data_IF_119038996489
#
_entry.id   IF_119038996489
#
_cell.length_a   1.000
_cell.length_b   1.000
_cell.length_c   1.000
_cell.angle_alpha   90.00
_cell.angle_beta   90.00
_cell.angle_gamma   90.00
#
_symmetry.space_group_name_H-M   'P 1'
#
loop_
_entity.id
_entity.type
_entity.pdbx_description
1 polymer ?
#
# COMPACT_ATOMS: atom_id res chain seq x y z
N UNK A 1 -20.66 -12.49 -1.52
CA UNK A 1 -19.79 -12.98 -1.90
C UNK A 1 -18.66 -12.83 -1.95
N UNK A 2 -18.17 -11.61 -1.49
CA UNK A 2 -16.92 -10.68 -1.52
C UNK A 2 -16.32 -11.19 0.02
N UNK A 3 -16.89 -11.37 0.68
CA UNK A 3 -15.92 -11.88 2.28
C UNK A 3 -15.38 -13.33 2.17
N UNK A 4 -15.59 -14.35 1.35
CA UNK A 4 -14.66 -15.31 1.60
C UNK A 4 -13.75 -14.99 0.46
N UNK A 5 -13.87 -14.26 -0.22
CA UNK A 5 -12.48 -13.56 -1.08
C UNK A 5 -11.36 -13.45 -0.54
N UNK A 6 -11.54 -11.95 0.33
CA UNK A 6 -10.92 -11.40 1.40
C UNK A 6 -10.29 -12.26 1.98
N UNK A 7 -10.88 -13.29 2.74
CA UNK A 7 -10.19 -13.90 3.96
C UNK A 7 -9.54 -14.86 2.98
N UNK A 8 -9.44 -15.07 1.86
CA UNK A 8 -8.51 -16.19 1.39
C UNK A 8 -7.05 -15.41 1.19
N UNK A 9 -7.28 -14.25 0.44
CA UNK A 9 -5.55 -13.69 0.21
C UNK A 9 -5.26 -13.33 1.54
N UNK A 10 -6.66 -13.05 2.75
CA UNK A 10 -5.42 -12.70 3.57
C UNK A 10 -4.86 -13.79 4.24
N UNK A 11 -5.35 -14.85 3.92
CA UNK A 11 -4.75 -16.23 4.32
C UNK A 11 -3.39 -16.75 3.73
N UNK A 12 -2.96 -16.02 2.31
CA UNK A 12 -2.13 -15.75 1.77
C UNK A 12 -0.87 -14.93 1.54
N UNK A 13 -1.24 -13.87 2.53
CA UNK A 13 -0.73 -12.89 2.52
C UNK A 13 0.71 -13.04 3.18
N UNK A 14 0.61 -14.11 4.41
CA UNK A 14 2.24 -14.28 4.91
C UNK A 14 3.33 -14.53 3.80
N UNK A 15 3.02 -15.70 3.03
CA UNK A 15 3.81 -16.50 2.26
C UNK A 15 3.66 -15.73 1.09
N UNK A 16 3.12 -14.53 0.60
CA UNK A 16 3.36 -13.46 -0.52
C UNK A 16 4.22 -12.55 0.27
N UNK A 17 4.14 -12.10 1.34
CA UNK A 17 5.09 -11.35 1.83
C UNK A 17 6.61 -11.82 1.54
N UNK A 18 6.43 -13.46 2.11
CA UNK A 18 7.61 -13.76 1.79
C UNK A 18 8.74 -14.17 0.67
N UNK A 19 7.63 -14.23 -0.40
CA UNK A 19 8.31 -14.51 -1.75
C UNK A 19 8.66 -13.11 -2.54
N UNK A 20 7.64 -12.17 -1.92
CA UNK A 20 8.07 -10.99 -2.29
C UNK A 20 9.43 -10.35 -2.25
N UNK A 21 9.74 -10.30 -0.49
CA UNK A 21 11.14 -10.24 0.16
C UNK A 21 12.20 -11.02 -0.63
N UNK A 22 12.01 -12.47 -0.48
CA UNK A 22 12.96 -12.92 -1.36
C UNK A 22 13.56 -12.78 -2.78
N UNK A 23 12.43 -12.10 -2.99
CA UNK A 23 12.62 -12.03 -4.70
C UNK A 23 13.56 -10.21 -4.49
N UNK A 24 13.11 -9.94 -3.68
CA UNK A 24 13.83 -8.48 -3.83
C UNK A 24 15.69 -8.58 -3.12
N UNK A 25 15.87 -9.51 -2.28
CA UNK A 25 16.94 -9.47 -1.55
C UNK A 25 17.44 -10.89 -1.66
N UNK A 26 17.33 -11.82 -2.78
CA UNK A 26 17.77 -13.21 -2.53
C UNK A 26 18.08 -13.47 -1.36
N UNK A 27 17.04 -14.31 -0.41
CA UNK A 27 17.45 -14.66 0.99
C UNK A 27 18.46 -15.96 0.94
N UNK A 28 19.42 -15.80 1.73
CA UNK A 28 19.60 -17.53 2.35
C UNK A 28 18.70 -18.42 2.89
N UNK A 29 19.04 -19.47 3.44
CA UNK A 29 17.62 -20.50 4.27
C UNK A 29 17.84 -19.83 5.33
N UNK A 30 18.58 -19.15 6.00
CA UNK A 30 18.67 -18.73 7.31
C UNK A 30 17.57 -17.95 7.45
N UNK A 31 18.07 -16.98 6.29
CA UNK A 31 17.31 -15.51 6.49
C UNK A 31 15.87 -15.68 6.23
N UNK A 32 15.55 -16.10 5.24
CA UNK A 32 14.31 -17.21 4.77
C UNK A 32 13.44 -17.37 5.79
N UNK A 33 14.17 -18.43 7.08
CA UNK A 33 13.37 -18.78 8.22
C UNK A 33 13.12 -18.02 9.48
N UNK A 34 14.07 -16.97 9.22
CA UNK A 34 13.84 -15.75 9.92
C UNK A 34 12.65 -15.01 9.17
N UNK A 35 12.71 -14.62 8.36
CA UNK A 35 11.49 -13.59 7.45
C UNK A 35 10.26 -14.41 8.02
N UNK A 36 9.98 -16.22 7.95
CA UNK A 36 9.13 -16.45 7.83
C UNK A 36 7.99 -16.33 8.94
N UNK A 37 9.60 -16.71 9.94
CA UNK A 37 9.41 -16.40 11.59
C UNK A 37 8.88 -14.77 11.91
N UNK A 38 8.98 -13.45 11.32
CA UNK A 38 8.96 -12.89 11.79
C UNK A 38 7.35 -12.12 11.04
N UNK A 39 7.18 -12.44 9.71
CA UNK A 39 6.00 -11.94 8.95
C UNK A 39 4.49 -13.44 9.91
N UNK A 40 4.88 -14.15 10.13
CA UNK A 40 4.51 -14.98 10.92
C UNK A 40 3.59 -14.48 12.40
N UNK A 41 4.70 -14.20 12.94
CA UNK A 41 4.72 -13.33 14.70
C UNK A 41 3.90 -11.88 13.88
N UNK A 42 3.86 -11.48 12.90
CA UNK A 42 3.84 -9.91 12.58
C UNK A 42 2.50 -10.26 12.15
N UNK A 43 1.57 -11.15 11.19
CA UNK A 43 0.13 -11.45 11.33
C UNK A 43 -0.63 -12.09 12.68
N UNK A 44 -0.01 -13.28 13.42
CA UNK A 44 -0.35 -13.40 14.57
C UNK A 44 -1.08 -11.91 15.33
N UNK A 45 0.02 -11.18 15.35
CA UNK A 45 -0.35 -10.14 15.85
C UNK A 45 -1.29 -9.17 15.56
N UNK A 46 -1.41 -8.85 14.28
CA UNK A 46 -2.35 -7.84 13.28
C UNK A 46 -3.59 -8.68 13.72
N UNK A 47 -3.77 -10.53 13.19
CA UNK A 47 -5.19 -10.83 13.33
C UNK A 47 -5.61 -10.85 14.78
N UNK A 48 -5.17 -10.44 16.22
CA UNK A 48 -5.40 -10.50 17.40
C UNK A 48 -5.87 -8.92 17.70
N UNK A 49 -5.02 -8.24 17.46
CA UNK A 49 -5.00 -6.55 17.97
C UNK A 49 -5.52 -5.72 17.18
N UNK A 50 -5.55 -5.82 15.62
CA UNK A 50 -5.87 -4.79 14.68
C UNK A 50 -6.93 -5.28 13.88
N UNK A 51 -6.81 -6.43 13.29
CA UNK A 51 -9.00 -6.78 12.84
C UNK A 51 -9.69 -6.47 13.52
N UNK A 52 -10.00 -6.69 15.11
CA UNK A 52 -10.94 -6.56 15.70
C UNK A 52 -11.42 -4.96 15.79
N UNK A 53 -9.86 -4.03 15.48
CA UNK A 53 -9.88 -2.41 15.71
C UNK A 53 -10.84 -2.46 14.00
N UNK A 54 -10.07 -2.72 12.81
CA UNK A 54 -10.60 -2.44 11.57
C UNK A 54 -12.50 -2.86 11.83
N UNK A 55 -12.88 -4.08 12.24
CA UNK A 55 -14.22 -4.47 12.18
C UNK A 55 -15.23 -3.06 12.85
N UNK A 56 -14.97 -3.05 14.25
CA UNK A 56 -15.70 -2.00 14.70
C UNK A 56 -15.23 -0.87 14.09
N UNK A 57 -14.62 -0.40 13.42
CA UNK A 57 -13.65 1.33 12.69
C UNK A 57 -14.65 1.12 11.14
N UNK A 58 -14.45 -0.08 10.66
CA UNK A 58 -15.78 -0.21 9.59
C UNK A 58 -17.53 0.04 9.92
N UNK A 59 -17.60 -0.92 10.64
CA UNK A 59 -18.89 -0.97 11.26
C UNK A 59 -19.40 0.69 11.71
N UNK A 60 -18.61 1.32 12.10
CA UNK A 60 -18.92 2.87 12.69
C UNK A 60 -18.78 3.74 11.14
N UNK A 61 -18.10 3.29 10.49
CA UNK A 61 -18.48 4.06 9.02
C UNK A 61 -19.49 3.42 8.16
N UNK A 62 -20.06 2.76 8.13
CA UNK A 62 -20.93 1.52 7.41
C UNK A 62 -22.60 2.50 7.85
N UNK A 63 -22.67 2.62 9.19
CA UNK A 63 -23.69 3.28 10.06
C UNK A 63 -23.68 4.72 9.65
N UNK A 64 -21.76 5.42 9.52
CA UNK A 64 -21.99 6.78 9.03
C UNK A 64 -22.32 7.45 7.48
N UNK A 65 -22.17 6.00 6.80
CA UNK A 65 -22.36 6.40 5.50
C UNK A 65 -24.30 6.19 5.42
N UNK A 66 -24.53 6.31 6.25
CA UNK A 66 -25.90 6.14 5.95
C UNK A 66 -26.67 7.69 5.42
N UNK A 67 -26.15 8.53 5.82
CA UNK A 67 -26.70 9.73 5.68
C UNK A 67 -25.39 10.58 4.97
N UNK A 68 -25.64 11.63 4.54
CA UNK A 68 -24.70 12.60 3.94
C UNK A 68 -23.44 13.05 5.10
N UNK A 69 -22.06 12.58 5.13
CA UNK A 69 -21.16 12.42 6.10
C UNK A 69 -20.49 14.61 5.83
N UNK A 70 -20.61 14.72 7.08
CA UNK A 70 -19.63 16.36 7.44
C UNK A 70 -17.93 15.89 6.77
N UNK A 71 -16.97 16.59 6.30
CA UNK A 71 -15.87 16.49 6.34
C UNK A 71 -15.17 16.37 7.30
N UNK A 72 -15.99 17.05 8.63
CA UNK A 72 -14.95 16.42 9.91
C UNK A 72 -15.57 14.75 10.39
N UNK A 73 -16.79 14.22 9.74
CA UNK A 73 -16.81 12.83 9.98
C UNK A 73 -15.66 12.50 9.01
N UNK A 74 -15.29 12.60 7.70
CA UNK A 74 -14.86 11.81 6.69
C UNK A 74 -13.14 11.81 7.29
N UNK A 75 -12.81 13.15 8.34
CA UNK A 75 -11.71 13.21 8.70
C UNK A 75 -11.45 12.03 9.73
N UNK A 76 -12.39 12.20 10.33
CA UNK A 76 -12.16 10.98 11.60
C UNK A 76 -11.89 9.83 11.35
N UNK A 77 -12.37 9.17 10.38
CA UNK A 77 -12.16 7.69 9.71
C UNK A 77 -11.16 7.40 9.50
N UNK A 78 -10.60 9.00 8.13
CA UNK A 78 -9.15 8.36 7.75
C UNK A 78 -7.97 8.30 9.27
N UNK A 79 -8.36 9.03 10.53
CA UNK A 79 -7.23 9.65 10.85
C UNK A 79 -7.73 8.45 12.00
N UNK A 80 -8.21 7.59 12.15
CA UNK A 80 -8.72 5.81 12.37
C UNK A 80 -8.26 5.24 11.40
N UNK A 81 -7.88 5.01 10.37
CA UNK A 81 -7.54 4.21 9.42
C UNK A 81 -6.05 4.87 9.24
N UNK A 82 -5.16 5.79 9.62
CA UNK A 82 -4.10 5.91 9.63
C UNK A 82 -3.60 6.32 11.04
N UNK A 83 -4.28 5.88 12.21
CA UNK A 83 -3.59 5.59 13.38
C UNK A 83 -3.42 3.86 13.76
N UNK A 84 -4.03 3.02 12.81
CA UNK A 84 -4.13 1.76 12.57
C UNK A 84 -2.87 1.33 11.84
N UNK A 85 -2.89 1.99 10.66
CA UNK A 85 -1.73 1.77 10.18
C UNK A 85 -0.35 2.34 10.19
N UNK A 86 -0.03 3.28 11.33
CA UNK A 86 1.06 3.55 11.89
C UNK A 86 1.05 2.49 13.29
N UNK A 87 0.45 2.13 14.11
CA UNK A 87 0.38 0.87 14.99
C UNK A 87 0.85 -0.47 14.38
N UNK A 88 0.29 -0.56 13.03
CA UNK A 88 1.21 -1.96 12.04
C UNK A 88 2.30 -1.91 11.93
N UNK A 89 2.40 -0.16 11.54
CA UNK A 89 4.18 -0.03 10.84
C UNK A 89 5.16 -0.48 12.66
N UNK A 90 4.70 0.70 12.94
CA UNK A 90 5.49 -0.01 14.59
C UNK A 90 5.70 -1.38 14.88
N UNK A 91 4.77 -1.74 15.12
CA UNK A 91 4.91 -3.15 15.24
C UNK A 91 6.26 -4.09 13.81
N UNK A 92 6.11 -3.43 12.82
CA UNK A 92 6.89 -4.59 11.47
C UNK A 92 8.01 -4.11 11.81
N UNK A 93 8.43 -2.67 12.30
CA UNK A 93 9.58 -2.18 12.32
C UNK A 93 11.05 -3.08 12.87
N UNK A 94 11.00 -3.25 14.13
CA UNK A 94 11.64 -4.07 14.85
C UNK A 94 11.79 -5.54 14.06
N UNK A 95 10.60 -6.07 13.18
CA UNK A 95 10.71 -7.03 12.96
C UNK A 95 11.82 -6.97 11.64
N UNK A 96 11.72 -6.20 10.69
CA UNK A 96 12.28 -5.54 9.98
C UNK A 96 13.86 -5.42 9.57
N UNK A 97 14.06 -4.84 11.25
CA UNK A 97 15.20 -4.37 11.22
C UNK A 97 16.03 -5.48 12.09
N UNK A 98 15.40 -6.64 12.18
CA UNK A 98 15.75 -8.35 12.53
C UNK A 98 16.69 -8.72 11.27
N UNK A 99 15.78 -8.86 10.69
CA UNK A 99 16.03 -9.23 9.04
C UNK A 99 17.10 -8.50 8.34
N UNK A 100 17.33 -7.03 8.46
CA UNK A 100 17.88 -6.24 7.67
C UNK A 100 19.37 -6.24 8.25
N UNK A 101 19.48 -6.60 9.82
CA UNK A 101 21.09 -6.71 9.92
C UNK A 101 21.51 -8.22 9.52
N UNK A 102 20.96 -9.33 9.11
CA UNK A 102 21.53 -10.20 8.92
C UNK A 102 21.99 -10.45 6.89
N UNK A 103 21.42 -9.02 6.19
CA UNK A 103 21.77 -8.73 5.46
C UNK A 103 22.92 -8.68 4.86
N UNK A 104 23.99 -9.11 3.73
CA UNK A 104 25.44 -8.97 3.49
C UNK A 104 25.34 -7.65 2.41
N UNK A 105 26.33 -7.12 2.54
CA UNK A 105 26.60 -6.17 1.52
C UNK A 105 26.51 -6.29 0.24
N UNK A 106 26.56 -7.35 -0.38
CA UNK A 106 26.14 -7.77 -1.50
C UNK A 106 24.55 -7.96 -1.89
N UNK A 107 23.81 -8.21 -1.19
CA UNK A 107 22.33 -8.30 -0.58
C UNK A 107 21.71 -6.96 -1.04
N UNK A 108 22.16 -6.19 -0.13
CA UNK A 108 22.10 -4.33 0.24
C UNK A 108 22.28 -3.54 -1.40
N UNK A 109 23.68 -4.20 -1.56
CA UNK A 109 24.22 -3.27 -2.98
C UNK A 109 22.86 -3.49 -4.26
N UNK A 110 22.49 -5.01 -4.19
CA UNK A 110 21.90 -5.66 -5.63
C UNK A 110 20.21 -4.32 -5.44
N UNK A 111 19.87 -4.46 -4.35
CA UNK A 111 18.41 -4.14 -4.19
C UNK A 111 18.28 -2.59 -3.98
N UNK A 112 19.46 -1.94 -3.93
CA UNK A 112 19.82 -0.47 -4.23
C UNK A 112 19.85 -0.09 -5.52
N UNK A 113 20.74 -1.05 -6.17
CA UNK A 113 20.85 -1.02 -7.21
C UNK A 113 19.62 -1.55 -8.38
N UNK A 114 18.68 -2.25 -8.30
CA UNK A 114 17.49 -2.40 -8.59
C UNK A 114 16.84 -1.29 -8.66
N UNK A 115 16.56 -0.88 -7.23
CA UNK A 115 16.10 0.27 -6.62
C UNK A 115 16.06 1.91 -7.76
N UNK A 116 17.22 2.47 -7.63
CA UNK A 116 17.82 3.21 -8.84
C UNK A 116 17.16 3.30 -10.05
N UNK A 117 17.23 1.93 -10.30
CA UNK A 117 16.93 1.28 -12.17
C UNK A 117 15.66 1.35 -12.52
N UNK A 118 14.67 1.02 -11.29
CA UNK A 118 13.02 1.31 -11.02
C UNK A 118 12.88 2.62 -10.81
N UNK A 119 13.58 3.21 -10.35
CA UNK A 119 13.25 5.11 -9.86
C UNK A 119 13.60 5.91 -11.36
N UNK A 120 14.52 5.53 -12.01
CA UNK A 120 15.24 6.06 -13.03
C UNK A 120 14.06 5.74 -14.30
N UNK A 121 12.96 4.53 -14.34
CA UNK A 121 12.40 4.49 -15.79
C UNK A 121 11.25 5.04 -15.16
N UNK A 122 10.90 4.70 -13.60
CA UNK A 122 9.43 6.11 -13.54
C UNK A 122 9.78 7.40 -13.53
N UNK A 123 10.68 7.88 -13.34
CA UNK A 123 11.34 9.37 -13.96
C UNK A 123 11.06 9.42 -15.58
N UNK A 124 11.68 8.60 -16.32
CA UNK A 124 11.52 8.31 -17.47
C UNK A 124 10.00 8.74 -18.20
N UNK A 125 9.18 7.56 -17.86
CA UNK A 125 7.99 7.43 -18.07
C UNK A 125 7.39 8.39 -18.14
N UNK A 126 7.37 9.25 -16.58
CA UNK A 126 6.71 10.59 -16.16
C UNK A 126 7.11 11.30 -17.11
N UNK A 127 8.48 11.95 -17.94
CA UNK A 127 8.62 12.61 -18.75
C UNK A 127 8.26 12.82 -19.93
N UNK A 128 8.19 11.23 -20.57
CA UNK A 128 8.33 11.07 -21.70
C UNK A 128 6.59 10.63 -22.05
N UNK A 129 5.87 10.23 -21.47
CA UNK A 129 4.32 10.14 -21.45
C UNK A 129 3.76 11.39 -21.79
N UNK A 130 2.76 11.41 -22.91
CA UNK A 130 1.90 12.76 -22.75
C UNK A 130 0.95 12.57 -21.55
N UNK A 131 0.68 14.18 -21.00
CA UNK A 131 0.02 14.42 -19.83
C UNK A 131 -1.74 13.79 -19.76
N UNK A 132 -1.79 13.62 -21.02
CA UNK A 132 -3.43 13.84 -21.32
C UNK A 132 -3.20 11.45 -21.37
N UNK A 133 -2.56 11.07 -22.05
CA UNK A 133 -2.60 9.38 -21.79
C UNK A 133 -2.47 8.82 -20.20
N UNK A 134 -1.51 9.90 -19.12
CA UNK A 134 -0.97 9.47 -17.74
C UNK A 134 -2.66 9.96 -16.74
N UNK A 135 -3.18 10.74 -16.93
CA UNK A 135 -4.65 11.09 -16.67
C UNK A 135 -5.41 10.55 -17.09
N UNK A 136 -5.64 9.85 -18.00
CA UNK A 136 -6.48 8.63 -18.59
C UNK A 136 -6.36 7.58 -18.08
N UNK A 137 -5.40 6.85 -17.90
CA UNK A 137 -4.50 5.48 -16.99
C UNK A 137 -4.99 5.88 -15.55
N UNK A 138 -4.75 7.45 -15.05
CA UNK A 138 -4.96 7.87 -13.77
C UNK A 138 -6.66 7.56 -13.48
N UNK A 139 -7.61 7.65 -14.14
CA UNK A 139 -9.09 7.67 -14.30
C UNK A 139 -9.39 6.31 -14.45
N UNK A 140 -9.00 5.50 -15.53
CA UNK A 140 -9.00 4.11 -15.76
C UNK A 140 -9.09 3.05 -14.26
N UNK A 141 -7.62 3.23 -13.54
CA UNK A 141 -7.02 2.74 -12.73
C UNK A 141 -7.98 3.26 -10.99
N UNK A 142 -8.73 4.37 -11.20
CA UNK A 142 -9.47 4.76 -10.01
C UNK A 142 -10.69 4.24 -10.14
N UNK A 143 -11.19 3.97 -11.17
CA UNK A 143 -12.46 3.61 -11.94
C UNK A 143 -12.80 2.70 -11.53
N UNK A 144 -11.80 1.82 -11.47
CA UNK A 144 -11.75 -0.10 -11.65
C UNK A 144 -12.16 -0.55 -9.52
N UNK A 145 -11.12 0.34 -9.09
CA UNK A 145 -10.72 0.32 -7.76
C UNK A 145 -12.45 1.00 -7.01
N UNK A 146 -12.76 1.88 -7.34
CA UNK A 146 -14.21 2.38 -7.06
C UNK A 146 -15.47 1.02 -7.30
N UNK A 147 -15.10 0.61 -8.50
CA UNK A 147 -15.86 -0.88 -9.02
C UNK A 147 -15.98 -1.84 -8.19
N UNK A 148 -14.78 -2.13 -8.03
CA UNK A 148 -14.19 -3.55 -6.86
C UNK A 148 -15.21 -3.29 -5.57
N UNK A 149 -14.99 -1.53 -4.95
CA UNK A 149 -15.32 -1.45 -3.63
C UNK A 149 -16.92 -1.18 -3.15
N UNK A 150 -17.36 -0.48 -4.26
CA UNK A 150 -18.87 0.52 -4.33
C UNK A 150 -19.74 0.15 -5.38
N UNK A 151 -19.32 -0.67 -6.56
CA UNK A 151 -20.10 -1.09 -7.51
C UNK A 151 -19.83 -0.07 -8.76
N UNK A 152 -21.26 0.20 -8.95
CA UNK A 152 -20.91 1.28 -10.73
C UNK A 152 -20.37 2.30 -9.93
N UNK A 153 -19.17 3.02 -10.20
CA UNK A 153 -19.09 4.49 -10.85
C UNK A 153 -20.81 5.63 -11.13
N UNK A 154 -20.93 5.99 -10.69
CA UNK A 154 -22.00 6.95 -10.70
C UNK A 154 -21.99 8.11 -12.21
N UNK A 155 -22.46 8.75 -13.25
CA UNK A 155 -22.35 9.92 -13.88
C UNK A 155 -21.58 11.21 -12.66
N UNK A 156 -22.44 11.65 -11.66
CA UNK A 156 -22.10 12.60 -10.98
C UNK A 156 -20.60 12.43 -10.10
N UNK A 157 -19.99 11.21 -10.48
CA UNK A 157 -18.91 10.69 -9.44
C UNK A 157 -17.52 11.09 -10.78
N UNK A 158 -16.94 11.00 -11.74
CA UNK A 158 -16.81 11.30 -12.70
C UNK A 158 -15.89 12.21 -12.59
N UNK A 159 -16.60 13.73 -12.45
CA UNK A 159 -15.94 14.79 -12.40
C UNK A 159 -14.81 14.85 -11.48
N UNK A 160 -15.37 14.48 -10.33
CA UNK A 160 -14.27 13.48 -9.25
C UNK A 160 -13.03 13.26 -9.24
N UNK A 161 -13.97 12.31 -9.72
CA UNK A 161 -12.25 11.44 -10.39
C UNK A 161 -10.97 12.14 -11.63
N UNK A 162 -11.96 12.74 -12.73
CA UNK A 162 -11.28 13.50 -13.29
C UNK A 162 -10.01 14.57 -12.53
N UNK A 163 -10.64 15.14 -11.45
CA UNK A 163 -10.09 15.87 -10.72
C UNK A 163 -9.00 15.13 -9.60
N UNK A 164 -8.96 14.12 -9.54
CA UNK A 164 -8.54 13.40 -8.32
C UNK A 164 -7.04 12.95 -9.35
N UNK A 165 -7.36 12.67 -10.62
CA UNK A 165 -6.26 12.40 -11.19
C UNK A 165 -5.30 13.32 -11.81
N UNK A 166 -6.08 14.52 -11.85
CA UNK A 166 -5.20 16.18 -12.15
C UNK A 166 -4.15 16.46 -10.44
N UNK A 167 -5.04 15.97 -9.54
CA UNK A 167 -4.03 16.35 -8.43
C UNK A 167 -3.43 15.01 -8.60
N UNK A 168 -3.07 13.81 -8.67
CA UNK A 168 -2.34 12.36 -8.83
C UNK A 168 -0.84 12.88 -9.61
N UNK A 169 -1.51 13.49 -11.31
CA UNK A 169 -0.53 14.18 -11.77
C UNK A 169 0.56 15.32 -11.54
N UNK A 170 -0.32 16.21 -10.48
CA UNK A 170 0.68 16.85 -9.81
C UNK A 170 1.61 16.76 -9.06
N UNK A 171 1.20 15.67 -8.04
CA UNK A 171 1.49 15.30 -6.86
C UNK A 171 3.03 14.54 -7.24
N UNK A 172 3.42 13.64 -8.68
CA UNK A 172 4.09 12.92 -9.28
C UNK A 172 5.56 13.45 -8.83
N UNK A 173 5.88 14.99 -9.50
CA UNK A 173 7.37 15.42 -9.66
C UNK A 173 7.47 15.77 -8.12
N UNK A 174 6.94 16.03 -7.02
CA UNK A 174 7.10 16.10 -5.43
C UNK A 174 7.96 14.79 -4.91
N UNK A 175 6.95 13.14 -5.53
CA UNK A 175 7.04 12.06 -5.08
C UNK A 175 8.28 11.27 -5.41
N UNK A 176 8.23 12.03 -6.76
CA UNK A 176 9.85 11.40 -7.35
C UNK A 176 10.98 12.04 -7.02
N UNK A 177 10.72 13.21 -6.29
CA UNK A 177 12.14 14.02 -5.66
C UNK A 177 12.09 12.93 -4.29
N UNK A 178 11.18 13.08 -3.47
CA UNK A 178 11.26 12.52 -2.75
C UNK A 178 11.90 11.06 -2.55
N UNK A 179 11.50 10.40 -3.33
CA UNK A 179 12.23 9.10 -3.92
C UNK A 179 13.48 8.72 -3.72
N UNK A 180 13.79 10.46 -4.82
CA UNK A 180 15.16 10.01 -4.97
C UNK A 180 15.85 10.45 -3.74
N UNK A 181 15.57 11.22 -2.64
CA UNK A 181 16.43 11.13 -1.44
C UNK A 181 16.59 10.54 -0.69
N UNK A 182 16.01 8.92 -0.75
CA UNK A 182 15.84 8.06 -0.15
C UNK A 182 16.95 6.97 -0.78
N UNK A 183 17.33 7.14 -1.81
CA UNK A 183 18.24 6.33 -2.93
C UNK A 183 19.69 6.98 -2.48
N UNK A 184 20.02 8.14 -1.77
CA UNK A 184 21.20 8.43 -1.68
C UNK A 184 21.73 8.34 -0.55
#
# INVERSE_FOLDING_TARGET
>A
LTGCATRVIYYWLDSAIVWQLDDYFSLDRSQKTLLDREVKGLMAWHRQHELPIYARDLDALAKAVASPMTPAQVTLHLDRTQASLTRTLENAIPRTVRLASTLTDAQVARFMTDRVKRQQERKHDFATEPKAQMLKEFREKMSERLVFWIGKVKPAQEPLIAQWAEWQYEMMPPWLEFQEAWTK
#
